data_IF_963159075823
#
_entry.id   IF_963159075823
#
_cell.length_a   1.000
_cell.length_b   1.000
_cell.length_c   1.000
_cell.angle_alpha   90.00
_cell.angle_beta   90.00
_cell.angle_gamma   90.00
#
_symmetry.space_group_name_H-M   'P 1'
#
loop_
_entity.id
_entity.type
_entity.pdbx_description
1 polymer ?
#
# COMPACT_ATOMS: atom_id res chain seq x y z
N UNK A 1 -18.19 -0.23 9.57
CA UNK A 1 -16.62 0.64 9.15
C UNK A 1 -15.97 -0.21 8.02
N UNK A 2 -15.21 0.64 7.50
CA UNK A 2 -14.00 1.01 6.54
C UNK A 2 -13.17 0.54 6.39
N UNK A 3 -11.99 -0.59 6.00
CA UNK A 3 -10.54 -0.19 6.77
C UNK A 3 -9.45 0.14 4.67
N UNK A 4 -8.91 1.09 4.96
CA UNK A 4 -8.14 1.36 3.80
C UNK A 4 -7.14 1.10 3.86
N UNK A 5 -6.36 0.41 3.27
CA UNK A 5 -5.05 -0.43 3.46
C UNK A 5 -4.01 -0.17 2.06
N UNK A 6 -2.46 1.04 2.96
CA UNK A 6 -2.34 0.75 1.27
C UNK A 6 -0.46 0.47 1.64
N UNK A 7 -0.43 -0.47 0.47
CA UNK A 7 0.64 -1.79 0.77
C UNK A 7 2.02 -1.00 -0.27
N UNK A 8 2.99 -0.83 0.26
CA UNK A 8 4.28 -0.21 -0.13
C UNK A 8 5.23 -1.34 -0.05
N UNK A 9 5.97 -1.18 -1.68
CA UNK A 9 7.67 -1.49 -0.98
C UNK A 9 8.36 -1.02 -0.39
N UNK A 10 9.00 -1.32 0.74
CA UNK A 10 10.55 -1.19 1.48
C UNK A 10 11.30 -0.03 1.01
N UNK A 11 11.96 0.66 1.52
CA UNK A 11 12.84 1.49 0.67
C UNK A 11 13.82 0.90 1.13
N UNK A 12 14.82 0.91 -0.31
CA UNK A 12 16.01 -0.28 -0.86
C UNK A 12 15.31 -1.59 -1.58
N UNK A 13 13.74 -1.72 -1.30
CA UNK A 13 13.44 -3.00 -2.33
C UNK A 13 13.04 -2.13 -3.80
N UNK A 14 14.04 -3.09 -4.73
CA UNK A 14 13.42 -2.98 -6.28
C UNK A 14 12.14 -2.79 -6.72
N UNK A 15 11.81 -2.14 -7.43
CA UNK A 15 10.59 -1.69 -7.56
C UNK A 15 10.50 -1.60 -9.35
N UNK A 16 10.30 -2.40 -10.55
CA UNK A 16 10.61 -2.53 -11.72
C UNK A 16 9.04 -1.73 -12.47
N UNK A 17 8.01 -2.02 -11.75
CA UNK A 17 6.81 -1.43 -12.15
C UNK A 17 7.11 0.18 -12.26
N UNK A 18 7.74 0.48 -10.68
CA UNK A 18 7.28 1.98 -10.73
C UNK A 18 8.66 2.50 -11.15
N UNK A 19 9.57 2.04 -11.93
CA UNK A 19 11.31 2.03 -12.68
C UNK A 19 10.34 2.34 -13.90
N UNK A 20 9.79 1.35 -14.50
CA UNK A 20 9.11 1.36 -16.00
C UNK A 20 7.88 2.78 -15.77
N UNK A 21 7.27 2.69 -15.35
CA UNK A 21 6.51 4.48 -15.19
C UNK A 21 7.27 4.82 -14.88
N UNK A 22 8.52 5.66 -14.10
CA UNK A 22 8.93 6.50 -13.85
C UNK A 22 9.52 6.80 -15.61
N UNK A 23 10.10 5.97 -15.93
CA UNK A 23 10.75 5.96 -17.65
C UNK A 23 9.44 6.16 -18.96
N UNK A 24 8.14 5.84 -18.41
CA UNK A 24 7.46 6.37 -18.97
C UNK A 24 6.62 7.17 -19.15
N UNK A 25 6.93 8.22 -18.11
CA UNK A 25 6.56 9.45 -17.76
C UNK A 25 7.65 10.32 -18.46
N UNK A 26 8.88 10.16 -18.27
CA UNK A 26 9.87 10.68 -19.14
C UNK A 26 9.81 10.89 -20.13
N UNK A 27 9.30 9.54 -21.05
CA UNK A 27 8.78 10.02 -22.67
C UNK A 27 8.30 10.41 -23.12
N UNK A 28 6.90 10.74 -22.14
CA UNK A 28 5.60 11.57 -22.44
C UNK A 28 6.11 13.39 -22.27
N UNK A 29 7.12 13.36 -22.01
CA UNK A 29 7.62 14.80 -21.88
C UNK A 29 7.94 15.40 -20.46
N UNK A 30 7.63 14.54 -19.30
CA UNK A 30 7.36 14.89 -17.87
C UNK A 30 8.84 14.58 -17.36
N UNK A 31 9.27 15.77 -17.51
CA UNK A 31 10.70 15.55 -16.98
C UNK A 31 11.27 16.18 -15.86
N UNK A 32 10.42 16.46 -14.45
CA UNK A 32 10.58 16.80 -13.38
C UNK A 32 10.52 15.21 -12.18
N UNK A 33 9.97 14.16 -12.92
CA UNK A 33 9.89 13.00 -11.91
C UNK A 33 10.98 12.52 -11.76
N UNK A 34 11.57 12.46 -10.05
CA UNK A 34 12.82 11.69 -9.80
C UNK A 34 12.53 9.99 -9.43
N UNK A 35 11.34 9.78 -9.35
CA UNK A 35 11.08 8.62 -8.59
C UNK A 35 9.58 8.18 -8.74
N UNK A 36 9.46 6.94 -8.90
CA UNK A 36 8.15 6.31 -8.58
C UNK A 36 8.00 4.85 -7.99
N UNK A 37 7.09 4.80 -7.27
CA UNK A 37 6.73 3.65 -6.30
C UNK A 37 5.35 3.24 -6.58
N UNK A 38 5.37 1.84 -6.61
CA UNK A 38 4.17 1.34 -7.08
C UNK A 38 3.65 0.35 -5.74
N UNK A 39 2.23 1.03 -5.37
CA UNK A 39 1.95 -0.38 -4.33
C UNK A 39 0.46 -0.63 -4.54
N UNK A 40 -0.23 -1.18 -3.61
CA UNK A 40 -1.08 -1.93 -3.83
C UNK A 40 -2.59 -0.74 -2.61
N UNK A 41 -3.31 -0.53 -3.18
CA UNK A 41 -4.67 -0.36 -2.16
C UNK A 41 -5.72 -1.52 -2.09
N UNK A 42 -6.03 -1.64 -0.93
CA UNK A 42 -7.07 -2.53 -0.51
C UNK A 42 -8.05 -2.06 0.25
N UNK A 43 -9.41 -2.18 -0.05
CA UNK A 43 -10.75 -1.71 0.78
C UNK A 43 -11.39 -2.93 1.70
N UNK A 44 -11.78 -2.67 2.71
CA UNK A 44 -11.77 -3.62 3.26
C UNK A 44 -13.18 -3.23 4.21
N UNK A 45 -14.53 -4.06 3.85
CA UNK A 45 -16.15 -3.74 4.84
C UNK A 45 -15.59 -4.61 5.79
N UNK A 46 -15.83 -4.27 6.82
CA UNK A 46 -15.79 -4.40 8.41
C UNK A 46 -17.39 -4.33 9.14
N UNK A 47 -17.99 -5.84 9.19
CA UNK A 47 -18.80 -5.82 10.53
C UNK A 47 -18.38 -5.34 11.81
N UNK A 48 -17.08 -4.96 12.49
CA UNK A 48 -16.71 -4.90 13.70
C UNK A 48 -17.02 -2.86 13.90
N UNK A 49 -17.43 -2.44 14.93
CA UNK A 49 -17.36 -1.36 14.65
C UNK A 49 -16.52 -0.59 15.93
N UNK A 50 -16.06 -1.28 16.60
CA UNK A 50 -14.63 -1.12 17.62
C UNK A 50 -13.55 -0.62 16.84
N UNK A 51 -13.04 0.49 17.06
CA UNK A 51 -12.20 0.93 16.03
C UNK A 51 -10.47 0.30 16.64
N UNK A 52 -10.55 -0.33 17.88
CA UNK A 52 -9.39 -1.05 18.21
C UNK A 52 -9.19 -2.07 17.66
N UNK A 53 -10.83 -2.95 17.86
CA UNK A 53 -10.77 -4.23 17.66
C UNK A 53 -10.68 -4.58 16.46
N UNK A 54 -11.52 -3.48 15.26
CA UNK A 54 -10.75 -3.19 13.58
C UNK A 54 -9.23 -3.09 13.33
N UNK A 55 -8.61 -2.41 13.92
CA UNK A 55 -7.60 -1.66 13.65
C UNK A 55 -6.70 -3.39 14.13
N UNK A 56 -6.73 -4.08 14.82
CA UNK A 56 -6.28 -4.92 15.46
C UNK A 56 -6.79 -6.44 14.34
N UNK A 57 -7.75 -6.65 14.15
CA UNK A 57 -8.15 -7.32 13.29
C UNK A 57 -7.25 -7.30 11.66
N UNK A 58 -7.33 -6.06 10.86
CA UNK A 58 -6.91 -5.74 9.96
C UNK A 58 -5.30 -5.86 9.73
N UNK A 59 -4.78 -5.33 10.86
CA UNK A 59 -3.51 -5.69 11.68
C UNK A 59 -2.93 -6.97 11.15
N UNK A 60 -3.80 -8.22 11.67
CA UNK A 60 -3.25 -9.24 11.31
C UNK A 60 -3.51 -9.62 9.86
N UNK A 61 -4.55 -9.33 9.24
CA UNK A 61 -4.54 -9.72 7.77
C UNK A 61 -3.72 -9.21 6.80
N UNK A 62 -2.99 -7.90 7.54
CA UNK A 62 -1.92 -7.55 6.27
C UNK A 62 -0.83 -8.65 6.68
N UNK A 63 -0.33 -8.96 8.70
CA UNK A 63 0.59 -9.86 8.64
C UNK A 63 0.39 -11.13 7.81
N UNK A 64 -0.46 -12.07 7.53
CA UNK A 64 -0.80 -13.14 7.65
C UNK A 64 -1.28 -13.14 6.00
N UNK A 65 -1.85 -12.15 5.48
CA UNK A 65 -2.27 -12.62 3.69
C UNK A 65 -2.01 -11.11 2.72
N UNK A 66 -2.51 -9.70 3.18
CA UNK A 66 -2.46 -8.89 2.39
C UNK A 66 -1.20 -8.39 1.74
N UNK A 67 0.03 -8.60 2.93
CA UNK A 67 1.12 -8.22 2.62
C UNK A 67 2.41 -9.18 3.29
N UNK A 68 3.31 -8.85 2.37
CA UNK A 68 4.67 -9.59 2.61
C UNK A 68 5.54 -8.64 3.50
N UNK A 69 4.94 -8.74 4.54
CA UNK A 69 6.01 -8.28 5.59
C UNK A 69 8.01 -8.25 5.51
N UNK A 70 7.87 -9.15 4.87
CA UNK A 70 9.90 -9.23 4.89
C UNK A 70 9.87 -8.03 3.69
N UNK A 71 9.35 -7.90 2.45
CA UNK A 71 9.58 -6.32 1.47
C UNK A 71 8.72 -5.43 1.67
N UNK A 72 7.28 -5.76 2.11
CA UNK A 72 6.60 -4.26 2.06
C UNK A 72 6.14 -3.35 3.48
N UNK A 73 5.70 -2.69 3.56
CA UNK A 73 5.30 -1.52 4.35
C UNK A 73 3.44 -1.65 3.93
N UNK A 74 3.08 -1.75 5.43
CA UNK A 74 1.84 -0.61 5.03
C UNK A 74 1.06 -0.26 5.99
N UNK A 75 0.16 0.61 5.89
CA UNK A 75 -0.63 1.65 6.41
C UNK A 75 -2.08 1.37 6.33
N UNK A 76 -2.76 1.38 7.81
CA UNK A 76 -4.02 1.30 8.03
C UNK A 76 -4.77 2.56 7.84
N UNK A 77 -5.98 2.71 7.45
CA UNK A 77 -6.99 3.89 7.77
C UNK A 77 -8.55 3.50 8.10
N UNK A 78 -8.67 3.65 9.03
CA UNK A 78 -10.59 3.25 9.15
C UNK A 78 -11.00 4.59 9.29
N UNK A 79 -12.18 4.13 8.51
CA UNK A 79 -13.60 5.12 8.60
C UNK A 79 -14.69 4.82 8.89
N UNK A 80 -15.22 5.49 9.39
CA UNK A 80 -16.66 4.75 9.73
C UNK A 80 -17.76 5.06 8.67
#
# INVERSE_FOLDING_TARGET
MKARVHITLKSGVLDPQGRAIAHALGSLGFAGVNDVRQGKYIEIDLKEADKAKARQAVDQMCAKLLANTVIENYAIDLVD
#
